data_IF_198568836250
#
_entry.id   IF_198568836250
#
_cell.length_a   1.000
_cell.length_b   1.000
_cell.length_c   1.000
_cell.angle_alpha   90.00
_cell.angle_beta   90.00
_cell.angle_gamma   90.00
#
_symmetry.space_group_name_H-M   'P 1'
#
loop_
_entity.id
_entity.type
_entity.pdbx_description
1 polymer ?
#
# COMPACT_ATOMS: atom_id res chain seq x y z
N UNK A 1 7.39 9.95 13.35
CA UNK A 1 5.91 9.55 12.63
C UNK A 1 6.54 9.61 11.00
N UNK A 2 6.66 10.53 10.44
CA UNK A 2 6.38 10.83 9.11
C UNK A 2 7.99 10.43 8.72
N UNK A 3 9.16 10.81 9.23
CA UNK A 3 10.01 10.57 8.88
C UNK A 3 10.59 8.74 8.62
N UNK A 4 10.04 8.73 10.02
CA UNK A 4 9.85 6.40 10.00
C UNK A 4 9.36 6.34 9.17
N UNK A 5 8.56 6.67 9.03
CA UNK A 5 7.03 6.24 7.85
C UNK A 5 8.17 6.41 6.17
N UNK A 6 9.08 6.99 5.87
CA UNK A 6 9.60 7.52 4.85
C UNK A 6 10.59 6.29 5.04
N UNK A 7 11.38 6.09 5.69
CA UNK A 7 12.44 5.09 6.08
C UNK A 7 11.64 3.80 5.74
N UNK A 8 10.71 3.49 6.01
CA UNK A 8 9.80 2.34 5.81
C UNK A 8 10.26 2.46 4.39
N UNK A 9 9.11 3.17 3.70
CA UNK A 9 9.24 2.82 2.40
C UNK A 9 10.52 2.96 1.64
N UNK A 10 11.38 3.30 1.97
CA UNK A 10 12.34 3.35 0.96
C UNK A 10 12.93 2.13 2.01
N UNK A 11 12.99 1.28 3.04
CA UNK A 11 13.48 0.29 3.39
C UNK A 11 12.63 -0.88 2.44
N UNK A 12 11.39 -1.02 1.69
CA UNK A 12 10.53 -1.78 1.69
C UNK A 12 11.09 -1.52 -0.38
N UNK A 13 11.18 -0.46 -0.78
CA UNK A 13 11.98 -0.02 -2.48
C UNK A 13 13.22 -1.15 -2.56
N UNK A 14 14.10 -0.52 -1.11
CA UNK A 14 15.53 -1.07 -1.82
C UNK A 14 15.91 -2.61 -1.43
N UNK A 15 15.04 -3.07 -0.62
CA UNK A 15 15.09 -4.94 -0.64
C UNK A 15 14.37 -5.26 -1.39
N UNK A 16 13.41 -4.88 -2.67
CA UNK A 16 12.75 -5.80 -3.29
C UNK A 16 13.05 -5.27 -4.59
N UNK A 17 13.54 -6.53 -5.12
CA UNK A 17 13.88 -5.67 -6.85
C UNK A 17 12.49 -5.94 -7.93
N UNK A 18 11.45 -6.67 -7.59
CA UNK A 18 10.48 -6.37 -8.10
C UNK A 18 9.72 -5.42 -8.00
N UNK A 19 10.21 -4.19 -7.06
CA UNK A 19 9.50 -3.11 -6.65
C UNK A 19 9.69 -1.96 -7.27
N UNK A 20 9.37 -1.09 -8.04
CA UNK A 20 9.65 0.66 -8.64
C UNK A 20 8.88 1.38 -7.88
N UNK A 21 9.70 2.69 -7.90
CA UNK A 21 9.33 4.09 -7.21
C UNK A 21 9.02 5.11 -9.28
N UNK A 22 7.77 5.42 -8.83
CA UNK A 22 7.62 6.40 -10.26
C UNK A 22 6.62 7.22 -9.62
N UNK A 23 5.97 8.64 -9.86
CA UNK A 23 4.71 9.32 -9.51
C UNK A 23 3.74 8.52 -9.65
N UNK A 24 2.54 8.68 -8.86
CA UNK A 24 1.46 7.98 -8.58
C UNK A 24 0.64 8.31 -9.86
N UNK A 25 0.13 6.88 -10.26
CA UNK A 25 -0.85 6.77 -11.40
C UNK A 25 -2.44 7.69 -10.87
N UNK A 26 -2.56 7.40 -9.89
CA UNK A 26 -4.17 7.23 -9.26
C UNK A 26 -4.09 9.00 -8.51
N UNK A 27 -3.21 9.11 -7.72
CA UNK A 27 -3.43 10.62 -7.30
C UNK A 27 -2.57 11.70 -8.05
N UNK A 28 -1.23 11.69 -8.63
CA UNK A 28 -0.71 12.42 -9.34
C UNK A 28 0.28 12.69 -8.72
N UNK A 29 0.33 13.06 -7.08
CA UNK A 29 1.30 14.47 -6.61
C UNK A 29 2.11 13.72 -5.84
N UNK A 30 2.29 12.58 -5.43
CA UNK A 30 3.08 11.42 -4.54
C UNK A 30 3.54 10.40 -5.39
N UNK A 31 5.11 10.05 -5.30
CA UNK A 31 5.55 9.20 -6.02
C UNK A 31 5.18 8.16 -5.44
N UNK A 32 4.36 6.68 -5.70
CA UNK A 32 4.14 5.68 -5.23
C UNK A 32 4.78 4.28 -5.55
N UNK A 33 4.78 3.10 -5.08
CA UNK A 33 5.29 1.79 -4.94
C UNK A 33 4.37 1.01 -6.32
N UNK A 34 5.21 0.10 -7.33
CA UNK A 34 4.55 -0.27 -7.64
C UNK A 34 4.99 -1.52 -8.44
N UNK A 35 4.76 -2.54 -8.47
CA UNK A 35 4.86 -4.24 -8.86
C UNK A 35 4.49 -3.94 -10.26
N UNK A 36 5.05 -4.18 -11.24
CA UNK A 36 4.43 -4.66 -13.05
C UNK A 36 4.06 -5.67 -12.99
N UNK A 37 4.31 -6.76 -12.14
CA UNK A 37 4.15 -7.87 -12.40
C UNK A 37 1.99 -8.27 -12.00
N UNK A 38 1.38 -7.15 -11.70
CA UNK A 38 0.12 -7.47 -11.04
C UNK A 38 -0.41 -6.52 -12.45
N UNK A 39 0.00 -6.18 -13.17
CA UNK A 39 -0.53 -5.59 -14.41
C UNK A 39 -0.58 -7.20 -15.33
N UNK A 40 0.46 -7.78 -15.41
CA UNK A 40 0.61 -8.51 -16.09
C UNK A 40 -0.15 -9.93 -15.87
N UNK A 41 -0.85 -10.18 -14.45
CA UNK A 41 -1.73 -11.03 -13.60
C UNK A 41 -3.23 -10.48 -14.02
N UNK A 42 -3.17 -9.13 -14.23
CA UNK A 42 -4.69 -8.54 -14.30
C UNK A 42 -5.51 -8.49 -13.33
N UNK A 43 -4.29 -8.31 -12.11
CA UNK A 43 -5.01 -7.75 -10.50
C UNK A 43 -4.76 -6.15 -10.47
N UNK A 44 -3.97 -5.51 -11.14
CA UNK A 44 -3.84 -4.12 -10.95
C UNK A 44 -3.72 -3.34 -12.09
N UNK A 45 -4.77 -2.55 -12.58
CA UNK A 45 -4.67 -1.61 -14.36
C UNK A 45 -3.26 -0.79 -14.16
N UNK A 46 -2.82 -0.49 -13.18
CA UNK A 46 -1.13 0.28 -13.20
C UNK A 46 0.00 -0.21 -12.43
N UNK A 47 -0.29 -1.52 -11.84
CA UNK A 47 0.60 -2.02 -10.92
C UNK A 47 1.29 -0.98 -9.96
N UNK A 48 0.56 0.42 -9.72
CA UNK A 48 0.54 1.07 -8.10
C UNK A 48 -0.14 0.08 -7.24
N UNK A 49 1.15 -0.01 -5.97
CA UNK A 49 0.60 -0.65 -4.66
C UNK A 49 0.44 0.07 -3.37
N UNK A 50 1.39 0.98 -3.62
CA UNK A 50 1.36 1.64 -2.22
C UNK A 50 1.75 3.71 -2.48
N UNK A 51 1.18 4.85 -1.60
CA UNK A 51 2.17 5.21 -1.55
C UNK A 51 1.31 6.38 -0.64
N UNK A 52 2.16 7.25 0.06
CA UNK A 52 1.35 8.00 1.27
C UNK A 52 1.69 9.74 0.65
N UNK A 53 0.80 10.27 1.48
CA UNK A 53 0.90 11.60 1.88
C UNK A 53 1.73 12.39 2.57
N UNK A 54 2.91 12.90 1.77
CA UNK A 54 3.98 13.33 2.39
C UNK A 54 3.66 14.50 3.70
N UNK A 55 2.75 15.51 3.81
CA UNK A 55 2.75 16.07 4.65
C UNK A 55 1.89 15.43 5.43
N UNK A 56 0.99 14.46 5.87
CA UNK A 56 -0.12 13.96 6.83
C UNK A 56 0.11 12.62 6.78
N UNK A 57 0.51 12.01 6.55
CA UNK A 57 1.15 10.50 6.52
C UNK A 57 0.35 9.28 6.61
N UNK A 58 -1.05 9.54 5.98
CA UNK A 58 -2.37 8.82 5.48
C UNK A 58 -1.88 8.41 4.32
N UNK A 59 -2.11 6.87 4.00
CA UNK A 59 -1.61 6.26 2.68
C UNK A 59 -2.73 5.80 1.76
N UNK A 60 -2.82 5.30 0.53
CA UNK A 60 -3.24 4.62 -0.14
C UNK A 60 -2.52 3.24 -0.34
N UNK A 61 -3.18 2.40 -0.32
CA UNK A 61 -2.20 0.85 -0.37
C UNK A 61 -3.78 0.14 -1.49
N UNK A 62 -3.50 -1.05 -2.03
CA UNK A 62 -4.00 -1.64 -2.86
C UNK A 62 -3.35 -3.21 -2.37
N UNK A 63 -4.31 -3.61 -1.25
CA UNK A 63 -4.40 -4.92 -1.01
C UNK A 63 -4.69 -6.15 -1.49
N UNK A 64 -4.29 -7.50 -0.79
CA UNK A 64 -4.55 -8.65 -0.92
C UNK A 64 -6.42 -8.74 -0.43
N UNK A 65 -7.26 -8.82 -1.12
CA UNK A 65 -8.78 -8.56 -0.94
C UNK A 65 -9.20 -9.43 0.36
N UNK A 66 -8.59 -10.22 1.09
CA UNK A 66 -8.55 -10.92 2.59
C UNK A 66 -8.23 -9.87 3.35
N UNK A 67 -6.72 -9.14 2.97
CA UNK A 67 -6.42 -8.12 3.73
C UNK A 67 -6.83 -7.07 3.93
N UNK A 68 -7.46 -6.16 3.08
CA UNK A 68 -8.44 -5.37 3.01
C UNK A 68 -9.40 -5.48 3.98
N UNK A 69 -10.33 -6.29 4.03
CA UNK A 69 -11.47 -6.27 4.90
C UNK A 69 -10.78 -6.85 6.05
N UNK A 70 -9.55 -7.15 6.44
CA UNK A 70 -9.05 -7.53 7.42
C UNK A 70 -9.02 -6.05 8.44
N UNK A 71 -7.96 -5.40 7.81
CA UNK A 71 -7.68 -3.95 8.00
C UNK A 71 -8.80 -2.86 7.95
N UNK A 72 -9.60 -3.05 7.40
CA UNK A 72 -10.73 -2.34 7.86
C UNK A 72 -11.46 -2.58 8.83
N UNK A 73 -12.04 -4.10 8.85
CA UNK A 73 -12.53 -4.05 10.31
C UNK A 73 -11.92 -3.96 11.53
N UNK A 74 -10.47 -4.17 11.53
CA UNK A 74 -9.75 -3.53 12.22
C UNK A 74 -9.67 -2.29 13.09
N UNK A 75 -10.45 -1.26 11.92
CA UNK A 75 -10.18 0.22 12.24
C UNK A 75 -9.30 0.63 11.36
N UNK A 76 -8.15 0.66 10.77
CA UNK A 76 -6.68 0.98 10.31
C UNK A 76 -7.13 1.32 9.35
N UNK A 77 -7.82 1.08 8.28
CA UNK A 77 -8.34 1.86 6.94
C UNK A 77 -9.73 1.90 6.94
N UNK A 78 -10.25 2.60 5.62
CA UNK A 78 -11.23 2.45 4.57
C UNK A 78 -11.02 2.31 3.32
N UNK A 79 -12.49 2.10 2.88
CA UNK A 79 -12.43 1.69 1.42
C UNK A 79 -11.92 3.04 0.77
N UNK A 80 -11.17 3.43 0.15
CA UNK A 80 -11.29 4.43 -1.18
C UNK A 80 -12.85 4.80 -1.66
N UNK A 81 -13.80 5.23 -1.68
CA UNK A 81 -14.39 6.22 -1.94
C UNK A 81 -14.79 5.57 -3.56
N UNK A 82 -13.76 5.25 -4.35
CA UNK A 82 -13.79 4.94 -5.77
C UNK A 82 -13.20 3.47 -6.00
N UNK A 83 -12.71 2.73 -4.86
CA UNK A 83 -13.13 1.22 -4.55
C UNK A 83 -13.76 0.34 -5.82
N UNK A 84 -13.31 -0.61 -6.87
CA UNK A 84 -14.29 -1.18 -7.64
C UNK A 84 -14.98 -0.13 -8.90
N UNK A 85 -14.24 0.88 -9.37
CA UNK A 85 -14.76 1.81 -9.94
C UNK A 85 -13.32 1.71 -10.77
N UNK A 86 -12.65 2.97 -10.48
CA UNK A 86 -11.60 3.76 -10.97
C UNK A 86 -10.20 3.16 -10.18
N UNK A 87 -10.54 2.37 -8.96
CA UNK A 87 -9.15 2.00 -8.83
C UNK A 87 -9.92 0.52 -8.04
N UNK A 88 -8.30 -0.61 -7.99
CA UNK A 88 -8.60 -1.19 -7.76
C UNK A 88 -10.17 -1.75 -6.56
N UNK A 89 -10.64 -2.84 -6.14
CA UNK A 89 -11.83 -3.19 -5.46
C UNK A 89 -11.18 -3.22 -3.70
N UNK A 90 -10.03 -3.39 -3.83
CA UNK A 90 -9.18 -3.56 -2.70
C UNK A 90 -8.43 -2.46 -2.23
N UNK A 91 -8.74 -1.55 -2.88
CA UNK A 91 -7.77 -0.05 -2.96
C UNK A 91 -8.26 0.42 -1.41
N UNK A 92 -7.38 0.98 -0.45
CA UNK A 92 -7.85 1.17 0.70
C UNK A 92 -7.23 3.08 1.18
N UNK A 93 -7.61 3.52 2.07
CA UNK A 93 -6.95 4.47 2.77
C UNK A 93 -6.79 4.12 3.91
N UNK A 94 -5.00 3.93 4.16
CA UNK A 94 -5.02 3.51 5.56
C UNK A 94 -4.91 5.17 6.49
N UNK A 95 -4.95 4.85 7.80
CA UNK A 95 -5.13 5.92 8.64
C UNK A 95 -3.28 6.73 8.77
N UNK A 96 -2.98 7.49 9.26
CA UNK A 96 -1.63 8.30 9.49
C UNK A 96 -1.28 7.68 10.82
N UNK A 97 -0.04 6.91 11.23
CA UNK A 97 0.17 6.21 12.57
C UNK A 97 0.80 7.55 13.27
N UNK A 98 0.15 7.10 14.50
CA UNK A 98 0.13 8.54 15.54
C UNK A 98 0.35 8.15 16.35
N UNK A 99 1.21 6.99 16.28
CA UNK A 99 2.06 6.90 17.85
C UNK A 99 2.87 5.02 17.16
N UNK A 100 3.91 4.46 18.12
CA UNK A 100 4.72 3.39 17.71
C UNK A 100 3.82 2.08 17.16
N UNK A 101 2.77 1.94 18.11
CA UNK A 101 1.89 0.97 17.78
C UNK A 101 1.34 0.78 16.19
N UNK A 102 0.87 2.44 15.92
CA UNK A 102 -0.04 2.71 14.76
C UNK A 102 1.45 2.24 14.02
N UNK A 103 2.69 3.04 13.63
CA UNK A 103 2.94 2.64 12.85
C UNK A 103 3.75 1.18 12.81
N UNK A 104 3.84 0.06 13.96
CA UNK A 104 3.89 -1.25 13.48
C UNK A 104 3.14 -1.63 12.67
N UNK A 105 1.74 -1.38 13.50
CA UNK A 105 0.45 -1.72 12.20
C UNK A 105 0.82 -1.54 10.80
N UNK A 106 0.76 -0.20 10.39
CA UNK A 106 0.96 0.07 9.17
C UNK A 106 2.54 -0.55 8.12
N UNK A 107 3.30 -0.54 9.13
CA UNK A 107 4.58 -1.22 8.45
C UNK A 107 3.87 -2.45 8.28
N UNK A 108 3.30 -3.61 9.23
CA UNK A 108 3.16 -4.81 8.66
C UNK A 108 1.82 -4.75 7.47
N UNK A 109 1.04 -4.14 7.35
CA UNK A 109 0.34 -3.25 6.28
C UNK A 109 0.79 -3.18 4.85
N UNK A 110 1.79 -2.78 5.08
CA UNK A 110 2.52 -2.53 3.96
C UNK A 110 3.69 -3.85 3.74
N UNK A 111 4.22 -4.50 4.27
CA UNK A 111 5.06 -5.68 4.35
C UNK A 111 4.07 -6.34 3.82
N UNK A 112 2.74 -6.46 3.83
CA UNK A 112 1.50 -8.19 3.85
C UNK A 112 1.28 -7.68 2.18
N UNK A 113 0.67 -6.15 2.13
CA UNK A 113 0.57 -5.83 0.84
C UNK A 113 1.71 -5.94 -0.20
N UNK A 114 2.79 -5.90 -0.24
CA UNK A 114 4.18 -6.05 -0.82
C UNK A 114 4.92 -7.48 -1.60
N UNK A 115 4.43 -7.99 -0.33
CA UNK A 115 4.40 -9.83 -0.16
C UNK A 115 3.42 -10.40 -1.26
N UNK A 116 2.27 -10.12 -1.02
CA UNK A 116 1.27 -10.43 -2.37
C UNK A 116 1.42 -9.95 -3.49
N UNK A 117 1.77 -8.79 -3.57
CA UNK A 117 1.92 -8.01 -4.71
C UNK A 117 3.07 -8.63 -5.79
N UNK A 118 4.13 -8.95 -4.74
CA UNK A 118 5.13 -9.46 -5.47
C UNK A 118 5.35 -11.25 -5.92
N UNK A 119 4.14 -11.74 -5.44
CA UNK A 119 4.22 -13.25 -5.34
C UNK A 119 4.95 -14.27 -4.64
N UNK A 120 5.21 -13.17 -3.47
CA UNK A 120 5.92 -14.54 -2.35
C UNK A 120 4.72 -14.85 -1.65
N UNK A 121 4.84 -15.69 -1.05
CA UNK A 121 3.76 -16.72 -0.09
C UNK A 121 3.05 -16.14 1.33
N UNK A 122 2.16 -15.54 1.19
CA UNK A 122 1.39 -14.90 2.41
C UNK A 122 1.59 -16.09 3.43
N UNK A 123 2.73 -16.17 4.52
CA UNK A 123 2.30 -17.38 5.82
C UNK A 123 0.71 -15.97 6.61
N UNK A 124 -0.72 -16.86 6.44
CA UNK A 124 -1.17 -17.12 6.93
C UNK A 124 -1.58 -17.20 8.56
#
# INVERSE_FOLDING_TARGET
>A
MLAELTEIFDRELNRRTEVEEQQSTFERHHPALYVPSLVDRGESPTGEVAHFHRPQGSMHLHLNPSDARTVVERGWAELHGLSGSMVPASYVLVYSPRDREDLNAVTRILEATLDWATGKPTVG
#
